data_IF_505368355655
#
_entry.id   IF_505368355655
#
_cell.length_a   1.000
_cell.length_b   1.000
_cell.length_c   1.000
_cell.angle_alpha   90.00
_cell.angle_beta   90.00
_cell.angle_gamma   90.00
#
_symmetry.space_group_name_H-M   'P 1'
#
loop_
_entity.id
_entity.type
_entity.pdbx_description
1 polymer ?
#
# COMPACT_ATOMS: atom_id res chain seq x y z
N UNK A 1 -63.00 23.87 -0.11
CA UNK A 1 -61.60 23.55 1.42
C UNK A 1 -62.02 21.91 1.54
N UNK A 2 -60.50 21.65 1.96
CA UNK A 2 -59.98 20.38 2.61
C UNK A 2 -60.20 18.88 2.11
N UNK A 3 -59.46 18.17 1.55
CA UNK A 3 -58.50 17.44 1.50
C UNK A 3 -59.31 16.75 2.19
N UNK A 4 -59.34 15.00 2.27
CA UNK A 4 -58.73 13.86 2.66
C UNK A 4 -57.57 12.76 1.80
N UNK A 5 -56.35 12.76 2.16
CA UNK A 5 -55.81 11.89 2.17
C UNK A 5 -55.56 10.63 3.05
N UNK A 6 -56.14 9.53 1.93
CA UNK A 6 -55.37 8.40 2.94
C UNK A 6 -53.97 8.01 3.04
N UNK A 7 -53.70 7.71 4.64
CA UNK A 7 -52.03 7.13 4.48
C UNK A 7 -52.43 5.66 4.44
N UNK A 8 -51.69 4.94 3.74
CA UNK A 8 -50.99 3.93 3.39
C UNK A 8 -49.68 3.42 4.32
N UNK A 9 -49.14 3.15 5.03
CA UNK A 9 -48.46 2.56 5.99
C UNK A 9 -47.59 1.61 5.21
N UNK A 10 -46.62 1.70 4.54
CA UNK A 10 -45.40 0.52 3.98
C UNK A 10 -44.34 0.52 4.69
N UNK A 11 -44.26 -0.80 5.10
CA UNK A 11 -43.16 -1.47 5.59
C UNK A 11 -42.29 -1.92 4.95
N UNK A 12 -41.07 -0.99 5.03
CA UNK A 12 -39.70 -1.02 4.19
C UNK A 12 -38.85 -2.24 5.03
N UNK A 13 -38.32 -3.41 5.01
CA UNK A 13 -37.85 -4.06 5.70
C UNK A 13 -36.56 -3.64 5.15
N UNK A 14 -35.45 -3.40 5.83
CA UNK A 14 -34.04 -2.75 5.78
C UNK A 14 -32.83 -3.62 5.19
N UNK A 15 -32.71 -2.98 4.03
CA UNK A 15 -31.29 -3.80 3.60
C UNK A 15 -30.54 -2.55 4.29
N UNK A 16 -29.54 -3.32 4.74
CA UNK A 16 -28.10 -2.87 5.02
C UNK A 16 -27.22 -2.88 4.20
N UNK A 17 -27.50 -1.02 3.07
CA UNK A 17 -26.19 -1.35 1.93
C UNK A 17 -24.97 -0.89 2.63
N UNK A 18 -23.99 -1.71 2.42
CA UNK A 18 -22.60 -1.52 2.60
C UNK A 18 -22.17 0.09 2.17
N UNK A 19 -21.73 0.57 2.84
CA UNK A 19 -21.30 1.94 3.19
C UNK A 19 -19.85 2.04 2.58
N UNK A 20 -19.86 2.09 0.98
CA UNK A 20 -19.03 2.83 0.42
C UNK A 20 -17.89 3.92 0.35
N UNK A 21 -17.70 3.89 1.25
CA UNK A 21 -17.10 5.56 1.84
C UNK A 21 -16.49 6.10 0.70
N UNK A 22 -17.18 6.71 -0.67
CA UNK A 22 -17.15 7.13 -2.38
C UNK A 22 -15.85 8.72 -1.36
N UNK A 23 -14.38 8.71 -1.35
CA UNK A 23 -14.16 9.64 -1.14
C UNK A 23 -14.99 11.05 -2.25
N UNK A 24 -15.36 11.80 -1.28
CA UNK A 24 -16.01 13.34 -1.87
C UNK A 24 -15.43 13.51 -3.18
N UNK A 25 -15.87 13.43 -4.11
CA UNK A 25 -15.33 13.72 -5.72
C UNK A 25 -15.64 15.75 -5.56
N UNK A 26 -14.63 16.06 -4.89
CA UNK A 26 -13.93 17.58 -4.97
C UNK A 26 -14.57 17.89 -6.12
N UNK A 27 -15.36 18.31 -7.09
CA UNK A 27 -15.57 19.62 -7.65
C UNK A 27 -14.89 21.10 -7.53
N UNK A 28 -13.34 21.06 -7.88
CA UNK A 28 -12.91 22.12 -7.63
C UNK A 28 -12.32 22.00 -8.52
N UNK A 29 -12.59 23.38 -9.44
CA UNK A 29 -12.05 24.27 -10.16
C UNK A 29 -10.66 24.93 -9.81
N UNK A 30 -9.67 24.25 -10.02
CA UNK A 30 -8.48 24.75 -9.65
C UNK A 30 -7.86 25.08 -10.83
N UNK A 31 -8.06 26.22 -11.40
CA UNK A 31 -7.37 27.36 -12.83
C UNK A 31 -5.99 27.62 -11.52
N UNK A 32 -5.29 26.63 -11.76
CA UNK A 32 -3.59 26.94 -10.91
C UNK A 32 -2.80 27.01 -12.40
N UNK A 33 -2.08 28.08 -12.61
CA UNK A 33 -1.02 28.35 -13.81
C UNK A 33 0.06 26.91 -13.63
N UNK A 34 -0.18 26.06 -12.70
CA UNK A 34 0.91 25.42 -12.28
C UNK A 34 0.94 24.09 -13.66
N UNK A 35 2.05 23.54 -14.13
CA UNK A 35 2.46 22.40 -14.81
C UNK A 35 1.11 21.34 -14.07
N UNK A 36 0.92 20.32 -15.22
CA UNK A 36 -0.07 19.12 -14.33
C UNK A 36 0.90 18.32 -13.27
N UNK A 37 2.19 18.30 -13.73
CA UNK A 37 3.06 16.83 -12.79
C UNK A 37 3.56 18.04 -11.20
N UNK A 38 3.02 19.24 -10.98
CA UNK A 38 2.86 19.87 -9.84
C UNK A 38 1.26 19.84 -9.17
N UNK A 39 0.59 19.05 -10.05
CA UNK A 39 -1.03 18.54 -8.99
C UNK A 39 -0.86 17.29 -8.77
N UNK A 40 -1.07 17.79 -7.70
CA UNK A 40 -1.62 16.32 -6.55
C UNK A 40 -2.62 16.38 -6.15
N UNK A 41 -3.65 17.70 -6.23
CA UNK A 41 -5.00 17.48 -5.94
C UNK A 41 -5.77 17.87 -6.50
N UNK A 42 -6.81 17.72 -7.20
CA UNK A 42 -7.12 15.95 -7.66
C UNK A 42 -5.93 15.70 -8.31
N UNK A 43 -6.21 14.11 -8.08
CA UNK A 43 -5.15 13.03 -8.47
C UNK A 43 -5.31 13.14 -10.02
N UNK A 44 -4.59 13.57 -11.05
CA UNK A 44 -4.68 13.21 -12.36
C UNK A 44 -4.79 12.17 -13.16
N UNK A 45 -3.94 11.23 -12.56
CA UNK A 45 -4.00 9.64 -13.04
C UNK A 45 -3.92 8.80 -11.58
N UNK A 46 -4.59 8.50 -10.61
CA UNK A 46 -4.33 7.81 -9.75
C UNK A 46 -4.17 6.38 -10.07
N UNK A 47 -5.25 5.60 -10.94
CA UNK A 47 -4.82 4.32 -11.49
C UNK A 47 -6.44 3.94 -10.52
N UNK A 48 -6.39 2.29 -10.08
CA UNK A 48 -7.15 1.85 -9.63
C UNK A 48 -7.39 2.08 -8.42
N UNK A 49 -8.57 2.87 -7.33
CA UNK A 49 -8.45 3.33 -6.03
C UNK A 49 -9.57 2.26 -4.96
N UNK A 50 -10.56 1.18 -5.24
CA UNK A 50 -11.21 0.49 -4.69
C UNK A 50 -10.46 -0.04 -3.25
N UNK A 51 -11.46 0.51 -1.84
CA UNK A 51 -11.12 0.42 -0.70
C UNK A 51 -11.89 -0.70 0.16
N UNK A 52 -10.78 -1.60 0.17
CA UNK A 52 -11.45 -3.03 0.79
C UNK A 52 -12.05 -2.68 2.22
N UNK A 53 -12.96 -3.57 3.00
CA UNK A 53 -13.18 -3.52 4.15
C UNK A 53 -12.03 -3.63 4.76
N UNK A 54 -11.92 -2.32 6.26
CA UNK A 54 -11.42 -1.80 7.13
C UNK A 54 -11.50 -3.15 8.28
N UNK A 55 -10.12 -3.48 8.53
CA UNK A 55 -10.14 -4.57 9.73
C UNK A 55 -10.10 -4.36 10.96
N UNK A 56 -11.01 -5.23 11.64
CA UNK A 56 -11.95 -4.96 13.09
C UNK A 56 -10.42 -6.07 13.91
N UNK A 57 -9.60 -5.92 14.00
CA UNK A 57 -8.77 -6.65 15.15
C UNK A 57 -9.30 -6.38 17.14
N UNK A 58 -9.86 -5.36 16.98
CA UNK A 58 -9.86 -5.39 18.68
C UNK A 58 -11.39 -6.52 18.65
N UNK A 59 -12.10 -6.73 17.60
CA UNK A 59 -13.15 -7.96 17.92
C UNK A 59 -12.56 -9.42 17.44
N UNK A 60 -11.94 -9.39 16.57
CA UNK A 60 -11.49 -10.35 16.16
C UNK A 60 -9.63 -10.87 15.85
N UNK A 61 -9.09 -10.38 16.78
CA UNK A 61 -7.48 -10.31 17.11
C UNK A 61 -7.59 -12.03 17.65
N UNK A 62 -6.84 -12.69 17.10
CA UNK A 62 -6.44 -13.81 17.00
C UNK A 62 -5.73 -14.51 18.34
N UNK A 63 -5.07 -13.41 18.55
CA UNK A 63 -4.05 -13.49 19.92
C UNK A 63 -4.24 -14.30 20.94
N UNK A 64 -3.70 -14.79 22.08
CA UNK A 64 -2.12 -15.15 22.05
C UNK A 64 -1.54 -15.75 21.03
N UNK A 65 -0.55 -15.47 20.23
CA UNK A 65 0.32 -16.31 19.51
C UNK A 65 1.01 -16.99 20.29
N UNK A 66 1.57 -18.06 19.80
CA UNK A 66 2.28 -18.97 20.34
C UNK A 66 3.82 -18.76 20.25
N UNK A 67 4.56 -18.14 21.30
CA UNK A 67 5.89 -18.38 21.43
C UNK A 67 6.30 -16.60 21.28
N UNK A 68 5.27 -15.45 21.24
CA UNK A 68 5.28 -14.06 21.23
C UNK A 68 4.64 -13.16 21.83
N UNK A 69 5.04 -12.17 22.68
CA UNK A 69 4.52 -11.20 23.00
C UNK A 69 4.29 -9.71 22.00
N UNK A 70 2.40 -9.86 22.10
CA UNK A 70 1.91 -8.89 21.33
C UNK A 70 2.59 -7.38 22.17
N UNK A 71 3.07 -6.32 20.84
CA UNK A 71 4.02 -5.32 22.04
C UNK A 71 2.94 -4.29 21.24
N UNK A 72 1.81 -3.95 21.43
CA UNK A 72 1.65 -2.29 21.29
C UNK A 72 2.56 -0.83 21.04
N UNK A 73 2.64 0.03 20.14
CA UNK A 73 1.83 -0.21 18.94
C UNK A 73 1.70 -0.48 17.69
N UNK A 74 2.32 -1.68 17.36
CA UNK A 74 2.27 -2.50 16.38
C UNK A 74 1.15 -3.09 15.90
N UNK A 75 0.34 -2.94 14.85
CA UNK A 75 -1.66 -3.07 14.74
C UNK A 75 -0.97 -4.69 13.96
N UNK A 76 0.55 -5.30 13.71
CA UNK A 76 -0.04 -6.64 12.96
C UNK A 76 1.56 -7.48 14.00
N UNK A 77 0.53 -8.47 13.84
CA UNK A 77 1.74 -9.94 14.70
C UNK A 77 2.38 -10.23 13.33
N UNK A 78 3.68 -10.00 12.92
CA UNK A 78 4.91 -10.37 12.32
C UNK A 78 5.72 -10.81 12.55
N UNK A 79 5.61 -11.73 14.16
CA UNK A 79 6.88 -12.38 14.19
C UNK A 79 6.02 -14.22 14.18
N UNK A 80 5.81 -14.60 13.13
CA UNK A 80 5.22 -15.97 13.40
C UNK A 80 6.54 -16.94 12.72
N UNK A 81 6.54 -17.70 13.94
CA UNK A 81 7.99 -18.40 13.68
C UNK A 81 7.92 -19.72 12.77
N UNK A 82 8.95 -20.18 11.33
CA UNK A 82 8.68 -21.04 11.25
C UNK A 82 8.65 -22.91 11.97
N UNK A 83 7.30 -23.49 11.62
CA UNK A 83 7.95 -24.76 12.23
C UNK A 83 8.79 -25.17 11.93
N UNK A 84 9.90 -25.99 13.03
CA UNK A 84 10.41 -26.65 12.21
C UNK A 84 11.86 -25.89 11.68
N UNK A 85 11.98 -25.15 12.00
CA UNK A 85 13.02 -23.98 11.44
C UNK A 85 13.96 -23.90 12.58
N UNK A 86 15.79 -24.10 12.76
CA UNK A 86 16.60 -24.66 13.76
C UNK A 86 17.60 -23.56 13.57
N UNK A 87 17.99 -23.05 14.13
CA UNK A 87 18.62 -21.61 14.52
C UNK A 87 18.78 -20.00 14.38
N UNK A 88 17.52 -20.17 13.57
CA UNK A 88 17.35 -18.10 13.11
C UNK A 88 15.81 -18.42 13.84
N UNK A 89 15.46 -17.19 14.70
CA UNK A 89 13.96 -16.54 14.46
C UNK A 89 13.56 -15.67 13.82
N UNK A 90 13.70 -16.37 12.49
CA UNK A 90 13.00 -15.69 11.10
C UNK A 90 11.08 -15.78 11.23
N UNK A 91 11.23 -14.67 10.53
CA UNK A 91 9.26 -14.97 10.57
C UNK A 91 8.96 -15.17 9.41
N UNK A 92 8.00 -16.27 9.17
CA UNK A 92 7.75 -16.50 7.70
C UNK A 92 6.96 -15.48 6.83
N UNK A 93 7.04 -13.92 7.46
CA UNK A 93 6.97 -12.76 6.40
C UNK A 93 8.00 -12.29 5.86
N UNK A 94 9.34 -12.63 5.90
CA UNK A 94 10.75 -12.56 5.49
C UNK A 94 10.88 -13.16 4.15
N UNK A 95 9.98 -13.98 4.21
CA UNK A 95 9.54 -15.06 2.87
C UNK A 95 8.65 -15.18 1.88
N UNK A 96 8.08 -13.76 1.69
CA UNK A 96 6.83 -13.30 0.91
C UNK A 96 7.55 -12.59 -0.43
N UNK A 97 8.79 -12.69 -0.39
CA UNK A 97 9.54 -11.84 -1.61
C UNK A 97 9.03 -10.40 -1.65
N UNK A 98 8.72 -9.86 -2.75
CA UNK A 98 8.27 -8.36 -2.68
C UNK A 98 6.83 -8.07 -2.22
N UNK A 99 6.78 -9.17 -1.30
CA UNK A 99 4.94 -8.83 -0.66
C UNK A 99 5.52 -8.53 1.04
N UNK A 100 6.94 -8.64 1.33
CA UNK A 100 7.70 -8.38 2.70
C UNK A 100 7.35 -7.62 3.24
N UNK A 101 6.78 -7.40 4.05
CA UNK A 101 7.10 -5.88 4.91
C UNK A 101 8.20 -5.67 5.00
N UNK A 102 8.72 -4.16 5.19
CA UNK A 102 10.18 -4.36 5.36
C UNK A 102 11.00 -4.47 6.34
N UNK A 103 11.76 -5.38 6.23
CA UNK A 103 12.95 -5.56 7.39
C UNK A 103 14.35 -5.20 6.76
N UNK A 104 15.17 -4.91 8.02
CA UNK A 104 16.93 -4.86 7.30
C UNK A 104 17.35 -5.94 7.01
N UNK A 105 18.12 -5.93 5.97
CA UNK A 105 19.21 -7.37 5.43
C UNK A 105 19.54 -8.07 6.73
N UNK A 106 18.93 -9.56 6.98
CA UNK A 106 19.84 -10.44 8.08
C UNK A 106 21.06 -10.38 7.74
N UNK A 107 21.54 -10.03 6.65
CA UNK A 107 23.21 -10.53 6.25
C UNK A 107 23.53 -9.27 5.48
N UNK A 108 24.43 -8.68 6.09
CA UNK A 108 25.54 -8.11 5.45
C UNK A 108 26.65 -8.43 4.78
N UNK A 109 27.33 -7.82 3.53
CA UNK A 109 28.49 -8.69 2.50
C UNK A 109 29.94 -8.27 3.34
N UNK A 110 29.41 -8.50 4.73
CA UNK A 110 30.79 -8.21 5.88
C UNK A 110 30.90 -6.68 5.78
N UNK A 111 30.21 -5.58 5.44
CA UNK A 111 30.19 -4.11 5.66
C UNK A 111 29.19 -3.60 6.92
N UNK A 112 30.05 -2.81 7.81
CA UNK A 112 29.28 -2.20 8.84
C UNK A 112 28.52 -1.05 8.35
N UNK A 113 27.27 -0.99 8.46
CA UNK A 113 26.67 -0.36 7.78
C UNK A 113 26.88 1.35 8.72
N UNK A 114 27.19 0.94 9.98
CA UNK A 114 27.61 2.49 10.96
C UNK A 114 28.29 1.75 11.84
N UNK A 115 29.33 2.76 12.16
CA UNK A 115 29.51 4.29 11.98
C UNK A 115 30.46 4.70 10.63
N UNK A 116 30.33 5.60 10.00
CA UNK A 116 31.06 6.32 8.94
C UNK A 116 32.53 5.65 8.77
N UNK A 117 32.87 5.33 8.05
CA UNK A 117 34.80 5.86 8.48
C UNK A 117 35.46 6.99 8.81
N UNK A 118 36.37 6.93 9.67
CA UNK A 118 37.01 8.16 10.07
C UNK A 118 37.40 8.90 9.09
N UNK A 119 36.94 10.19 9.73
CA UNK A 119 37.35 11.54 8.56
C UNK A 119 36.51 11.78 7.18
N UNK A 120 35.26 10.80 7.44
CA UNK A 120 34.37 10.89 6.27
C UNK A 120 33.33 11.74 6.57
N UNK A 121 32.43 12.48 5.99
CA UNK A 121 31.09 13.36 5.95
C UNK A 121 30.13 13.04 4.47
N UNK A 122 28.92 12.77 4.93
CA UNK A 122 28.04 13.02 4.18
C UNK A 122 27.67 14.23 3.53
N UNK A 123 28.09 14.27 2.31
CA UNK A 123 27.71 15.27 1.42
C UNK A 123 26.47 15.62 0.36
N UNK A 124 26.11 14.13 0.29
CA UNK A 124 24.71 13.96 -0.76
C UNK A 124 24.08 13.06 -0.24
N UNK A 125 22.78 13.06 -0.38
CA UNK A 125 21.77 11.47 -0.12
C UNK A 125 21.32 11.45 -1.48
N UNK A 126 20.94 10.25 -2.32
CA UNK A 126 20.48 9.98 -3.25
C UNK A 126 18.89 8.78 -2.18
N UNK A 127 18.12 9.01 -2.20
CA UNK A 127 17.12 7.52 -2.08
C UNK A 127 16.58 7.41 -2.91
N UNK A 128 16.06 6.53 -2.75
CA UNK A 128 15.26 5.50 -4.08
C UNK A 128 14.38 4.65 -2.95
N UNK A 129 12.77 4.89 -2.91
CA UNK A 129 12.10 4.26 -2.04
C UNK A 129 11.15 3.67 -2.88
N UNK A 130 10.64 2.08 -2.28
CA UNK A 130 9.23 1.79 -3.33
C UNK A 130 8.03 2.77 -2.41
N UNK A 131 7.15 2.28 -2.65
CA UNK A 131 5.63 2.42 -2.04
C UNK A 131 5.64 1.35 -0.82
N UNK A 132 4.42 1.81 0.04
CA UNK A 132 4.64 0.93 0.90
C UNK A 132 3.31 -0.09 0.96
N UNK A 133 3.55 -1.02 1.81
CA UNK A 133 2.26 -2.40 1.78
C UNK A 133 0.85 -1.65 1.41
N UNK A 134 0.74 -2.20 0.61
CA UNK A 134 -0.85 -2.51 -0.17
C UNK A 134 -1.92 -3.35 -0.26
N UNK A 135 -3.20 -2.82 -1.14
CA UNK A 135 -3.96 -4.05 -1.40
C UNK A 135 -3.28 -4.33 -2.68
N UNK A 136 -3.66 -6.28 -3.16
CA UNK A 136 -3.32 -6.39 -4.61
C UNK A 136 -3.43 -5.66 -5.65
N UNK A 137 -3.02 -6.17 -6.50
CA UNK A 137 -3.23 -4.79 -8.11
C UNK A 137 -4.78 -5.58 -8.67
N UNK A 138 -5.18 -4.91 -9.48
CA UNK A 138 -6.59 -5.35 -9.77
C UNK A 138 -6.23 -6.55 -10.42
N UNK A 139 -7.19 -7.45 -10.58
CA UNK A 139 -7.19 -8.86 -11.45
C UNK A 139 -6.00 -9.60 -10.81
N UNK A 140 -5.14 -9.70 -9.84
CA UNK A 140 -4.29 -10.12 -9.12
C UNK A 140 -5.12 -11.76 -9.16
N UNK A 141 -4.06 -12.61 -9.06
CA UNK A 141 -4.57 -14.28 -8.76
C UNK A 141 -5.58 -14.65 -7.63
N UNK A 142 -4.76 -13.58 -6.67
CA UNK A 142 -5.78 -14.10 -5.40
C UNK A 142 -7.27 -13.64 -5.24
N UNK A 143 -7.54 -12.63 -6.18
CA UNK A 143 -8.91 -12.59 -6.26
C UNK A 143 -9.92 -13.16 -7.52
N UNK A 144 -9.00 -13.76 -8.24
CA UNK A 144 -9.52 -14.74 -8.81
C UNK A 144 -9.58 -16.35 -8.15
N UNK A 145 -8.95 -16.21 -7.41
CA UNK A 145 -8.82 -17.80 -6.57
C UNK A 145 -9.55 -17.47 -5.49
N UNK A 146 -10.27 -16.63 -4.99
CA UNK A 146 -11.05 -16.52 -4.49
C UNK A 146 -12.72 -16.70 -4.48
N UNK A 147 -12.61 -16.33 -5.79
CA UNK A 147 -13.74 -16.11 -6.52
C UNK A 147 -13.93 -17.79 -6.76
N UNK A 148 -12.85 -18.35 -7.17
CA UNK A 148 -13.41 -19.96 -7.30
C UNK A 148 -13.59 -20.87 -6.04
N UNK A 149 -13.26 -20.30 -5.13
CA UNK A 149 -13.34 -21.14 -3.66
C UNK A 149 -14.96 -20.41 -3.22
N UNK A 150 -15.54 -19.20 -3.13
CA UNK A 150 -16.40 -18.74 -2.85
C UNK A 150 -17.28 -19.65 -3.85
N UNK A 151 -17.50 -19.80 -5.47
CA UNK A 151 -18.63 -20.30 -6.27
C UNK A 151 -18.37 -22.10 -6.04
N UNK A 152 -17.48 -22.63 -5.28
CA UNK A 152 -17.44 -23.87 -4.93
C UNK A 152 -18.02 -24.24 -3.51
N UNK A 153 -17.86 -23.42 -2.71
CA UNK A 153 -18.75 -23.54 -1.38
C UNK A 153 -19.74 -22.97 -1.87
N UNK A 154 -20.28 -22.14 -2.51
CA UNK A 154 -21.91 -22.01 -2.82
C UNK A 154 -22.49 -22.99 -3.71
N UNK A 155 -21.91 -24.25 -4.35
CA UNK A 155 -22.59 -24.85 -4.84
C UNK A 155 -22.99 -23.88 -6.67
N UNK A 156 -22.26 -22.66 -6.86
CA UNK A 156 -22.40 -22.23 -8.45
C UNK A 156 -21.75 -22.59 -9.32
N UNK A 157 -20.69 -23.25 -9.00
CA UNK A 157 -19.86 -23.90 -9.98
C UNK A 157 -19.41 -25.50 -9.96
N UNK A 158 -19.79 -25.81 -8.39
CA UNK A 158 -19.46 -27.17 -7.87
C UNK A 158 -19.70 -27.47 -6.26
N UNK A 159 -19.75 -28.22 -5.80
CA UNK A 159 -19.81 -28.53 -4.19
C UNK A 159 -18.22 -29.12 -3.82
N UNK A 160 -18.03 -28.25 -2.56
CA UNK A 160 -17.01 -28.24 -1.98
C UNK A 160 -16.78 -27.88 -0.89
N UNK A 161 -16.95 -29.03 0.19
CA UNK A 161 -17.02 -28.83 1.76
C UNK A 161 -15.30 -28.74 2.46
N UNK A 162 -14.63 -27.76 2.63
CA UNK A 162 -13.16 -27.47 2.86
C UNK A 162 -13.09 -28.58 4.62
N UNK A 163 -12.06 -28.91 4.85
CA UNK A 163 -12.30 -29.77 6.44
C UNK A 163 -10.16 -29.63 7.21
N UNK A 164 -10.39 -29.74 8.26
CA UNK A 164 -9.32 -29.24 9.28
C UNK A 164 -8.91 -27.75 8.85
N UNK A 165 -7.62 -27.40 8.62
CA UNK A 165 -7.08 -26.25 8.41
C UNK A 165 -7.64 -25.57 7.55
N UNK A 166 -8.02 -26.21 6.18
CA UNK A 166 -8.63 -25.33 5.44
C UNK A 166 -10.42 -25.10 5.64
N UNK A 167 -10.63 -25.30 6.57
CA UNK A 167 -12.20 -25.23 7.07
C UNK A 167 -12.78 -23.94 6.91
N UNK A 168 -12.31 -22.69 7.45
CA UNK A 168 -12.49 -21.57 7.51
C UNK A 168 -12.82 -21.21 6.43
N UNK A 169 -12.19 -22.05 4.82
CA UNK A 169 -12.69 -21.07 3.31
C UNK A 169 -13.91 -21.66 3.37
N UNK A 170 -14.53 -22.49 3.36
CA UNK A 170 -16.21 -22.79 4.03
C UNK A 170 -16.53 -21.51 3.94
N UNK A 171 -16.24 -20.26 4.82
CA UNK A 171 -17.35 -19.06 5.25
C UNK A 171 -15.91 -18.02 4.56
N UNK A 172 -14.97 -17.84 4.29
CA UNK A 172 -14.06 -17.13 4.10
C UNK A 172 -14.53 -16.41 2.77
N UNK A 173 -14.56 -14.73 3.24
CA UNK A 173 -14.95 -13.85 2.06
C UNK A 173 -14.09 -13.14 1.61
N UNK A 174 -13.63 -12.43 0.00
CA UNK A 174 -12.23 -11.77 -0.31
C UNK A 174 -13.27 -10.17 0.49
N UNK A 175 -12.13 -9.23 0.77
CA UNK A 175 -12.73 -8.19 1.60
C UNK A 175 -11.38 -7.17 0.90
N UNK A 176 -10.61 -7.42 0.49
CA UNK A 176 -9.44 -6.78 0.28
C UNK A 176 -9.80 -5.47 -0.99
N UNK A 177 -9.20 -4.65 -1.34
CA UNK A 177 -9.27 -3.20 -2.31
C UNK A 177 -8.41 -3.92 -2.94
N UNK A 178 -7.88 -2.70 -3.66
CA UNK A 178 -7.01 -2.83 -5.03
C UNK A 178 -6.65 -1.79 -4.97
N UNK A 179 -5.21 -2.13 -5.05
CA UNK A 179 -3.60 -1.64 -5.16
C UNK A 179 -3.25 0.11 -4.58
N UNK A 180 -4.12 0.10 -3.90
CA UNK A 180 -3.99 1.66 -2.80
C UNK A 180 -3.05 1.04 -1.46
N UNK A 181 -2.10 2.16 -0.75
CA UNK A 181 -2.04 1.59 0.20
C UNK A 181 -2.59 1.44 0.79
N UNK A 182 -2.47 0.25 2.26
CA UNK A 182 -3.18 0.27 3.44
C UNK A 182 -2.56 0.61 4.34
N UNK A 183 -3.07 0.51 5.93
CA UNK A 183 -3.07 1.89 6.64
C UNK A 183 -1.20 1.12 7.59
N UNK A 184 -0.73 0.07 7.50
CA UNK A 184 0.25 -0.15 7.31
C UNK A 184 1.26 0.15 6.86
N UNK A 185 1.18 0.20 5.44
CA UNK A 185 2.05 0.83 4.57
C UNK A 185 2.00 1.99 4.32
N UNK A 186 1.14 2.83 5.13
CA UNK A 186 1.42 4.31 5.37
C UNK A 186 1.60 4.73 6.24
N UNK A 187 1.69 4.08 7.27
CA UNK A 187 3.16 4.03 8.96
C UNK A 187 4.39 3.59 8.03
N UNK A 188 4.55 2.34 7.35
CA UNK A 188 5.95 1.81 6.84
C UNK A 188 6.41 3.43 6.42
N UNK A 189 6.09 4.09 5.69
CA UNK A 189 6.58 5.41 4.77
C UNK A 189 6.48 6.33 5.78
N UNK A 190 5.81 6.67 6.66
CA UNK A 190 6.19 7.61 7.80
C UNK A 190 7.32 7.62 8.59
N UNK A 191 7.26 6.16 9.18
CA UNK A 191 8.47 5.76 10.01
C UNK A 191 9.81 6.01 9.39
N UNK A 192 9.74 5.51 7.84
CA UNK A 192 10.98 5.72 6.85
C UNK A 192 11.21 7.02 6.53
N UNK A 193 10.41 7.83 6.50
CA UNK A 193 10.53 9.54 6.45
C UNK A 193 11.37 9.92 7.96
N UNK A 194 10.61 9.53 9.30
CA UNK A 194 10.88 9.98 10.99
C UNK A 194 12.37 9.32 10.83
N UNK A 195 13.04 8.12 10.29
CA UNK A 195 14.05 7.64 10.41
C UNK A 195 15.22 8.66 9.37
N UNK A 196 15.28 8.54 8.32
CA UNK A 196 15.51 9.87 7.40
C UNK A 196 16.21 10.97 7.91
N UNK A 197 14.95 11.43 8.73
CA UNK A 197 15.16 12.89 9.46
C UNK A 197 16.17 12.77 10.20
N UNK A 198 16.27 11.58 11.47
CA UNK A 198 17.43 11.25 12.70
C UNK A 198 18.69 11.00 11.16
N UNK A 199 18.74 10.24 10.42
CA UNK A 199 20.34 10.12 9.39
C UNK A 199 20.51 11.11 9.11
N UNK A 200 19.73 11.95 8.34
CA UNK A 200 20.12 12.86 7.17
C UNK A 200 19.72 14.32 6.92
N UNK A 201 18.83 14.47 8.25
CA UNK A 201 18.27 15.97 8.16
C UNK A 201 19.22 16.64 7.85
N UNK A 202 20.25 16.66 8.96
CA UNK A 202 21.57 18.18 8.67
C UNK A 202 21.82 18.23 7.34
N UNK A 203 21.44 17.69 5.95
CA UNK A 203 21.74 17.65 4.80
C UNK A 203 20.51 18.79 4.23
N UNK A 204 19.40 19.01 5.09
CA UNK A 204 18.80 20.10 4.68
C UNK A 204 18.81 21.28 4.95
N UNK A 205 19.33 22.36 4.47
CA UNK A 205 20.00 23.72 4.32
C UNK A 205 18.87 24.59 5.60
N UNK A 206 17.50 24.12 5.70
CA UNK A 206 16.60 25.00 6.91
C UNK A 206 16.60 26.17 6.76
N UNK A 207 16.93 26.91 4.91
CA UNK A 207 16.97 28.36 5.13
C UNK A 207 15.70 29.19 4.33
N UNK A 208 14.81 28.05 4.06
CA UNK A 208 13.67 28.57 3.64
C UNK A 208 13.66 27.98 2.13
N UNK A 209 14.39 27.70 1.92
CA UNK A 209 14.15 26.69 0.13
C UNK A 209 13.74 25.43 0.25
N UNK A 210 12.85 25.07 -0.57
CA UNK A 210 12.01 23.77 -0.89
C UNK A 210 13.20 23.05 -1.41
N UNK A 211 13.06 21.89 -0.87
CA UNK A 211 13.70 20.41 -1.71
C UNK A 211 12.69 20.02 -2.75
N UNK A 212 13.33 19.82 -3.98
CA UNK A 212 12.60 19.17 -4.96
C UNK A 212 12.45 17.52 -4.61
N UNK A 213 11.21 16.83 -5.00
CA UNK A 213 11.26 14.98 -4.39
C UNK A 213 10.58 14.83 -5.52
N UNK A 214 10.65 13.49 -6.18
CA UNK A 214 9.80 13.03 -7.24
C UNK A 214 8.95 11.87 -6.86
N UNK A 215 7.84 11.87 -7.25
CA UNK A 215 7.24 10.09 -7.50
C UNK A 215 6.33 10.23 -8.55
N UNK A 216 5.27 9.05 -8.89
CA UNK A 216 4.65 9.04 -9.88
C UNK A 216 3.12 8.97 -9.62
N UNK A 217 2.09 8.90 -10.56
CA UNK A 217 0.74 9.77 -10.00
C UNK A 217 0.08 8.37 -9.97
N UNK A 218 0.16 7.49 -9.79
CA UNK A 218 -0.57 6.26 -9.19
C UNK A 218 -0.64 6.84 -7.53
N UNK A 219 -2.25 6.31 -6.96
CA UNK A 219 -2.47 7.04 -5.54
C UNK A 219 -1.53 6.59 -4.70
N UNK A 220 -1.31 5.62 -4.84
CA UNK A 220 0.02 4.71 -3.78
C UNK A 220 1.63 5.47 -3.65
N UNK A 221 2.08 5.43 -5.27
CA UNK A 221 2.91 6.62 -5.26
C UNK A 221 2.88 8.01 -4.35
N UNK A 222 2.06 8.35 -5.19
CA UNK A 222 1.99 9.64 -4.50
C UNK A 222 1.76 9.64 -2.69
N UNK A 223 0.93 8.99 -2.56
CA UNK A 223 0.80 8.72 -1.12
C UNK A 223 1.68 8.27 -0.34
N UNK A 224 2.57 7.17 -0.55
CA UNK A 224 3.84 7.25 -0.41
C UNK A 224 5.15 8.09 -0.13
N UNK A 225 5.37 8.89 -0.86
CA UNK A 225 5.58 10.18 -1.13
C UNK A 225 5.30 11.34 -0.25
N UNK A 226 3.66 11.52 0.04
CA UNK A 226 3.07 12.40 0.86
C UNK A 226 3.38 11.94 2.74
N UNK A 227 3.21 10.45 2.56
CA UNK A 227 3.59 9.86 4.26
C UNK A 227 5.01 10.09 4.67
N UNK A 228 5.73 9.75 3.67
CA UNK A 228 7.81 9.82 3.92
C UNK A 228 7.68 11.33 4.34
N UNK A 229 7.32 12.18 3.62
CA UNK A 229 7.62 13.67 3.53
C UNK A 229 6.72 13.94 5.00
N UNK A 230 5.77 13.79 4.88
CA UNK A 230 5.14 13.85 6.42
C UNK A 230 6.04 13.23 7.62
N UNK A 231 6.72 12.17 7.44
CA UNK A 231 7.78 11.79 8.64
C UNK A 231 9.01 12.65 8.75
N UNK A 232 9.37 12.98 7.66
CA UNK A 232 10.96 13.96 7.63
C UNK A 232 10.77 15.30 7.97
N UNK A 233 9.44 15.97 7.58
CA UNK A 233 9.04 17.43 7.61
C UNK A 233 8.20 17.86 8.73
N UNK A 234 7.47 17.18 8.84
CA UNK A 234 5.77 17.01 9.32
C UNK A 234 4.55 17.36 8.73
N UNK A 235 3.40 17.45 8.86
CA UNK A 235 2.63 17.17 8.14
C UNK A 235 2.16 18.65 7.12
N UNK A 236 3.07 19.82 7.73
CA UNK A 236 3.09 21.05 6.68
C UNK A 236 4.45 20.86 5.85
N UNK A 237 4.89 19.33 5.69
CA UNK A 237 5.82 19.15 4.72
C UNK A 237 5.86 19.89 3.42
N UNK A 238 4.78 20.42 2.95
CA UNK A 238 4.83 21.55 1.21
C UNK A 238 5.08 22.50 1.82
N UNK A 239 5.22 23.34 2.77
CA UNK A 239 6.36 24.40 3.58
C UNK A 239 8.09 24.35 2.99
N UNK A 240 8.55 23.06 3.07
CA UNK A 240 10.00 22.42 2.99
C UNK A 240 10.21 21.53 1.41
N UNK A 241 8.72 21.28 0.61
CA UNK A 241 9.36 21.00 -0.52
C UNK A 241 8.74 20.42 -1.54
N UNK A 242 8.69 20.62 -2.42
CA UNK A 242 7.97 20.19 -3.86
C UNK A 242 7.70 18.87 -4.23
N UNK A 243 6.95 18.12 -4.03
CA UNK A 243 6.73 16.96 -5.10
C UNK A 243 6.72 17.36 -7.00
N UNK A 244 7.32 16.47 -7.89
CA UNK A 244 7.13 16.27 -8.98
C UNK A 244 6.51 15.29 -9.61
N UNK A 245 5.45 14.80 -10.30
CA UNK A 245 4.66 13.72 -10.30
C UNK A 245 4.93 13.13 -11.92
N UNK A 246 5.88 11.92 -12.05
CA UNK A 246 6.10 11.42 -13.38
C UNK A 246 5.14 10.69 -13.36
N UNK A 247 4.17 10.56 -14.91
CA UNK A 247 3.08 10.28 -15.37
C UNK A 247 3.26 9.15 -15.69
N UNK A 248 2.45 8.38 -15.09
CA UNK A 248 1.81 6.42 -14.96
C UNK A 248 0.95 6.28 -15.94
N UNK A 249 1.21 6.69 -17.23
CA UNK A 249 -0.06 6.25 -18.69
C UNK A 249 0.10 5.15 -19.28
N UNK A 250 -0.77 4.61 -19.37
CA UNK A 250 -0.82 3.24 -20.75
C UNK A 250 -0.99 3.87 -21.97
N UNK A 251 -1.33 4.89 -22.19
CA UNK A 251 -2.05 5.77 -23.36
C UNK A 251 -0.67 7.19 -23.69
N UNK A 252 -0.23 7.12 -24.73
CA UNK A 252 0.60 8.15 -24.90
C UNK A 252 1.79 7.79 -24.59
N UNK A 253 2.80 8.83 -24.72
CA UNK A 253 4.03 8.27 -24.68
C UNK A 253 5.05 9.59 -23.56
N UNK A 254 5.63 9.48 -22.39
CA UNK A 254 5.21 9.46 -21.52
C UNK A 254 6.92 9.61 -20.92
N UNK A 255 8.06 10.02 -20.96
CA UNK A 255 9.48 9.38 -20.41
C UNK A 255 9.27 9.35 -19.02
N UNK A 256 9.31 8.31 -18.32
CA UNK A 256 9.01 8.03 -17.05
C UNK A 256 10.67 7.40 -16.28
N UNK A 257 11.40 7.59 -15.98
CA UNK A 257 12.65 7.28 -15.23
C UNK A 257 12.03 6.66 -13.72
N UNK A 258 11.42 7.13 -13.67
CA UNK A 258 10.53 5.75 -12.18
C UNK A 258 9.70 4.45 -13.04
N UNK A 259 9.33 4.84 -13.68
CA UNK A 259 8.19 3.57 -14.27
C UNK A 259 8.27 3.70 -15.85
N UNK A 260 9.49 3.36 -16.04
CA UNK A 260 9.90 3.05 -17.79
C UNK A 260 9.42 2.13 -18.63
N UNK A 261 8.62 0.82 -17.94
CA UNK A 261 8.18 0.32 -18.72
C UNK A 261 7.10 0.48 -19.74
N UNK A 262 6.15 1.49 -19.28
CA UNK A 262 5.07 2.33 -20.28
C UNK A 262 5.62 2.63 -21.37
N UNK A 263 6.89 2.47 -21.67
CA UNK A 263 7.25 3.39 -22.96
C UNK A 263 8.24 2.43 -23.92
N UNK A 264 8.21 0.89 -23.18
CA UNK A 264 9.13 0.15 -23.61
C UNK A 264 7.96 -1.00 -24.41
N UNK A 265 8.12 -1.29 -25.56
CA UNK A 265 7.03 -1.74 -26.38
C UNK A 265 6.81 -3.17 -26.37
N UNK A 266 8.75 -3.89 -25.78
CA UNK A 266 8.57 -5.31 -25.28
C UNK A 266 8.36 -5.63 -24.03
N UNK A 267 8.80 -4.35 -22.95
CA UNK A 267 8.60 -4.90 -21.43
C UNK A 267 6.82 -5.95 -21.12
N UNK A 268 5.95 -5.55 -21.53
CA UNK A 268 4.34 -6.41 -21.46
C UNK A 268 4.39 -7.41 -22.12
N UNK A 269 4.84 -7.97 -23.28
CA UNK A 269 5.20 -8.81 -24.04
C UNK A 269 5.18 -10.56 -23.28
N UNK A 270 4.59 -11.34 -23.83
CA UNK A 270 4.31 -12.75 -23.00
C UNK A 270 5.94 -13.27 -22.57
N UNK A 271 7.45 -12.98 -23.61
CA UNK A 271 8.65 -13.40 -23.32
C UNK A 271 8.99 -12.84 -21.59
N UNK A 272 8.79 -11.67 -21.51
CA UNK A 272 9.08 -10.72 -20.53
C UNK A 272 8.15 -11.68 -19.34
N UNK A 273 7.20 -12.08 -19.07
CA UNK A 273 6.86 -12.72 -18.18
C UNK A 273 7.28 -13.49 -17.05
N UNK A 274 8.92 -13.49 -17.02
CA UNK A 274 10.04 -14.10 -15.73
C UNK A 274 9.37 -13.69 -14.84
N UNK A 275 9.03 -12.58 -14.30
CA UNK A 275 8.08 -12.41 -12.95
C UNK A 275 7.11 -13.48 -12.91
N UNK A 276 5.96 -13.97 -13.81
CA UNK A 276 5.02 -14.56 -13.58
C UNK A 276 4.94 -16.00 -13.59
N UNK A 277 5.90 -16.40 -13.78
CA UNK A 277 6.92 -17.86 -13.67
C UNK A 277 8.08 -18.02 -12.74
N UNK A 278 8.15 -16.94 -11.78
CA UNK A 278 9.05 -16.62 -11.20
C UNK A 278 9.21 -17.89 -9.77
N UNK A 279 8.13 -19.14 -10.18
CA UNK A 279 8.23 -20.35 -8.52
C UNK A 279 9.61 -21.17 -9.28
N UNK A 280 10.59 -20.49 -8.37
CA UNK A 280 11.46 -22.14 -7.87
C UNK A 280 11.09 -22.43 -6.75
#
# INVERSE_FOLDING_TARGET
>A
MLYRRFAVAAVAAGVADGSVVRRQSASSSASSNLPDYYVTKPELLPGPTPTGVPAFLAETNPAPFVGTTYIPPQPLETQVPILGQVGNDESIYHYHGQLSHYFPASSSFGVDEYPLPENASIVQLNMLSRHGSRYPTKGAGVETLANRIKNYTTGVSGDVTFTGKLSFLNGWKYKLGEEILVPVGKQELFDSGVLHQYMYGHLNPNNGTKIIARTTTQDRMLMSAEYFMAGFFGLDWTSNATLVLARENLTGTFNNTLAGYYNCPNSNKAVNLGGTNATT
#
